data_IF_298336459513
#
_entry.id   IF_298336459513
#
_cell.length_a   1.000
_cell.length_b   1.000
_cell.length_c   1.000
_cell.angle_alpha   90.00
_cell.angle_beta   90.00
_cell.angle_gamma   90.00
#
_symmetry.space_group_name_H-M   'P 1'
#
loop_
_entity.id
_entity.type
_entity.pdbx_description
1 polymer ?
#
# COMPACT_ATOMS: atom_id res chain seq x y z
N UNK A 1 1.89 -4.20 15.87
CA UNK A 1 2.38 -3.83 14.64
C UNK A 1 3.63 -5.37 14.60
N UNK A 2 2.81 -6.68 13.34
CA UNK A 2 4.05 -7.29 12.76
C UNK A 2 4.90 -6.68 12.13
N UNK A 3 5.87 -6.65 12.25
CA UNK A 3 7.34 -6.73 11.63
C UNK A 3 8.11 -7.79 11.13
N UNK A 4 8.57 -7.98 9.68
CA UNK A 4 9.16 -9.30 8.90
C UNK A 4 9.08 -9.22 7.33
N UNK A 5 9.79 -10.62 7.25
CA UNK A 5 10.66 -10.40 5.74
C UNK A 5 9.36 -11.61 4.80
N UNK A 6 9.04 -11.40 3.58
CA UNK A 6 7.99 -11.98 2.95
C UNK A 6 9.01 -13.12 3.03
N UNK A 7 8.49 -14.74 3.50
CA UNK A 7 9.25 -15.71 3.17
C UNK A 7 9.56 -16.40 1.73
N UNK A 8 8.87 -15.70 0.75
CA UNK A 8 9.14 -15.55 -0.40
C UNK A 8 9.16 -14.61 -1.42
N UNK A 9 9.70 -13.86 -1.91
CA UNK A 9 9.79 -12.73 -2.91
C UNK A 9 8.68 -12.64 -3.28
N UNK A 10 7.72 -12.06 -3.46
CA UNK A 10 6.51 -11.67 -4.31
C UNK A 10 7.33 -11.41 -4.93
N UNK A 11 7.31 -11.74 -6.45
CA UNK A 11 7.82 -10.45 -7.49
C UNK A 11 6.97 -9.37 -7.66
N UNK A 12 7.03 -8.38 -6.70
CA UNK A 12 6.77 -7.50 -6.41
C UNK A 12 7.41 -5.98 -7.26
N UNK A 13 7.04 -5.99 -8.52
CA UNK A 13 7.72 -4.96 -9.27
C UNK A 13 6.54 -3.74 -8.98
N UNK A 14 7.03 -3.18 -8.05
CA UNK A 14 6.47 -1.63 -8.06
C UNK A 14 5.48 -0.80 -8.87
N UNK A 15 6.88 -0.68 -9.91
CA UNK A 15 6.42 0.27 -10.95
C UNK A 15 5.69 -1.06 -12.40
N UNK A 16 5.65 -2.03 -11.98
CA UNK A 16 4.93 -3.13 -13.11
C UNK A 16 3.51 -3.29 -12.19
N UNK A 17 3.05 -3.00 -11.23
CA UNK A 17 2.13 -2.89 -10.36
C UNK A 17 1.31 -1.69 -10.58
N UNK A 18 2.03 -0.61 -10.90
CA UNK A 18 1.52 0.38 -11.49
C UNK A 18 1.64 0.68 -13.00
N UNK A 19 1.89 -0.31 -13.26
CA UNK A 19 1.48 0.04 -14.91
C UNK A 19 0.35 -1.31 -15.53
N UNK A 20 0.69 -2.57 -15.39
CA UNK A 20 -0.54 -3.04 -15.52
C UNK A 20 -0.18 -4.91 -14.99
N UNK A 21 0.46 -5.12 -14.28
CA UNK A 21 0.84 -6.35 -13.57
C UNK A 21 -0.19 -6.78 -12.68
N UNK A 22 -1.37 -8.30 -13.32
CA UNK A 22 -1.95 -8.83 -12.12
C UNK A 22 -0.79 -9.18 -10.47
N UNK A 23 -1.72 -8.51 -9.80
CA UNK A 23 -0.71 -8.41 -8.72
C UNK A 23 -1.88 -8.11 -7.06
N UNK A 24 -2.80 -9.62 -7.32
CA UNK A 24 -4.11 -9.66 -6.36
C UNK A 24 -2.35 -10.32 -5.52
N UNK A 25 -2.34 -9.96 -4.12
CA UNK A 25 -1.80 -10.94 -2.83
C UNK A 25 -2.61 -12.02 -2.64
N UNK A 26 -1.62 -13.31 -2.35
CA UNK A 26 -2.12 -14.53 -1.98
C UNK A 26 -3.58 -13.97 -1.11
N UNK A 27 -4.42 -15.21 -0.46
CA UNK A 27 -5.63 -15.18 0.58
C UNK A 27 -4.79 -14.83 1.82
N UNK A 28 -3.55 -15.67 2.12
CA UNK A 28 -2.64 -15.36 3.12
C UNK A 28 -1.04 -15.28 2.53
N UNK A 29 -0.21 -14.74 4.03
CA UNK A 29 0.94 -13.77 3.61
C UNK A 29 2.10 -14.68 4.39
N UNK A 30 2.54 -14.97 4.22
CA UNK A 30 3.65 -16.05 4.96
C UNK A 30 4.77 -14.95 4.74
N UNK A 31 5.51 -15.18 6.30
CA UNK A 31 6.50 -13.84 6.90
C UNK A 31 6.98 -14.50 7.98
N UNK A 32 8.63 -14.31 8.00
CA UNK A 32 9.37 -13.95 8.87
C UNK A 32 9.69 -13.68 10.11
N UNK A 33 9.21 -13.08 10.69
CA UNK A 33 9.54 -12.59 12.23
C UNK A 33 10.55 -11.93 11.91
N UNK A 34 10.98 -9.92 12.14
CA UNK A 34 11.73 -9.54 12.10
C UNK A 34 12.56 -9.61 14.02
N UNK A 35 11.80 -10.10 14.65
CA UNK A 35 11.94 -10.19 16.34
C UNK A 35 12.28 -11.68 16.81
N UNK A 36 11.85 -12.43 16.66
CA UNK A 36 11.53 -14.29 16.77
C UNK A 36 12.24 -14.71 16.01
N UNK A 37 12.23 -14.38 14.65
CA UNK A 37 12.67 -15.74 13.45
C UNK A 37 12.18 -16.16 13.08
N UNK A 38 10.32 -16.17 13.94
CA UNK A 38 9.56 -17.41 13.71
C UNK A 38 8.96 -16.78 12.35
N UNK A 39 8.66 -18.43 11.71
CA UNK A 39 7.29 -17.84 10.60
C UNK A 39 5.73 -18.18 11.04
N UNK A 40 5.64 -17.21 10.13
CA UNK A 40 3.85 -17.08 11.12
C UNK A 40 3.32 -16.84 9.38
N UNK A 41 2.10 -17.06 9.39
CA UNK A 41 0.95 -16.96 7.95
C UNK A 41 0.23 -16.35 8.31
N UNK A 42 -0.22 -15.17 7.91
CA UNK A 42 -1.07 -14.21 8.21
C UNK A 42 -2.32 -14.49 7.27
N UNK A 43 -3.60 -14.60 7.64
CA UNK A 43 -5.24 -14.55 6.50
C UNK A 43 -5.08 -13.22 6.22
N UNK A 44 -4.79 -12.60 4.67
CA UNK A 44 -5.08 -11.40 4.03
C UNK A 44 -5.99 -10.73 4.30
N UNK A 45 -7.09 -10.98 4.45
CA UNK A 45 -8.50 -10.14 4.91
C UNK A 45 -8.61 -10.02 6.32
N UNK A 46 -7.66 -10.43 7.62
CA UNK A 46 -7.77 -10.23 8.98
C UNK A 46 -6.80 -8.87 8.93
N UNK A 47 -5.98 -8.41 7.66
CA UNK A 47 -4.85 -7.55 7.90
C UNK A 47 -5.91 -5.82 7.18
N UNK A 48 -5.62 -4.99 7.94
CA UNK A 48 -5.75 -3.72 7.87
C UNK A 48 -5.11 -3.42 6.40
N UNK A 49 -3.89 -3.57 6.76
CA UNK A 49 -2.92 -2.98 5.07
C UNK A 49 -1.99 -3.81 5.33
N UNK A 50 -1.10 -4.45 4.56
CA UNK A 50 0.38 -4.58 4.37
C UNK A 50 1.23 -3.07 4.06
N UNK A 51 2.27 -2.73 4.74
CA UNK A 51 3.72 -2.03 4.25
C UNK A 51 4.73 -2.33 3.86
N UNK A 52 4.85 -1.58 2.55
CA UNK A 52 6.17 -2.27 2.26
C UNK A 52 7.33 -1.36 2.32
N UNK A 53 8.36 -1.48 3.27
CA UNK A 53 9.24 -0.14 3.58
C UNK A 53 10.46 -0.75 3.66
N UNK A 54 11.80 0.41 3.20
CA UNK A 54 12.27 0.67 2.77
C UNK A 54 13.72 0.11 4.70
N UNK A 55 13.29 0.01 5.72
CA UNK A 55 13.51 0.07 6.64
C UNK A 55 12.11 -0.03 7.46
N UNK A 56 12.13 -1.12 8.78
CA UNK A 56 11.49 -1.21 10.30
C UNK A 56 11.55 -0.09 11.06
N UNK A 57 12.59 0.73 11.03
CA UNK A 57 12.73 1.64 11.94
C UNK A 57 12.65 3.31 11.20
N UNK A 58 12.14 2.70 9.67
CA UNK A 58 11.93 4.09 9.32
C UNK A 58 13.15 5.45 9.09
N UNK A 59 12.81 6.25 9.15
CA UNK A 59 13.28 8.14 9.74
C UNK A 59 12.67 8.60 10.09
N UNK A 60 13.09 8.59 12.24
CA UNK A 60 12.18 9.50 12.79
C UNK A 60 12.28 11.11 12.53
N UNK A 61 13.25 11.44 11.87
CA UNK A 61 13.14 12.89 11.73
C UNK A 61 12.67 13.18 10.36
N UNK A 62 12.00 12.35 9.75
CA UNK A 62 11.32 12.86 8.60
C UNK A 62 9.93 12.99 8.66
N UNK A 63 9.38 13.94 8.72
CA UNK A 63 7.80 14.23 8.38
C UNK A 63 7.34 13.79 7.08
N UNK A 64 7.01 12.96 7.16
CA UNK A 64 5.83 12.42 5.57
C UNK A 64 5.05 13.49 4.95
N UNK A 65 5.07 13.87 4.08
CA UNK A 65 4.23 15.12 3.26
C UNK A 65 3.16 13.71 3.02
N UNK A 66 2.14 13.89 3.51
CA UNK A 66 1.17 12.46 3.74
C UNK A 66 -0.18 13.67 2.80
N UNK A 67 0.21 14.47 2.63
CA UNK A 67 -1.03 15.32 1.19
C UNK A 67 -0.04 15.76 -0.28
N UNK A 68 -1.03 15.09 -1.42
CA UNK A 68 -1.00 15.84 -2.09
C UNK A 68 0.20 17.39 -2.27
N UNK A 69 0.93 17.54 -2.66
CA UNK A 69 1.32 18.79 -3.32
C UNK A 69 0.37 19.30 -4.50
N UNK A 70 0.24 20.47 -5.17
CA UNK A 70 -0.55 20.57 -5.97
C UNK A 70 -0.77 20.41 -7.49
N UNK A 71 0.69 19.17 -7.87
CA UNK A 71 0.73 18.76 -9.08
C UNK A 71 1.98 17.18 -8.65
N UNK A 72 1.88 16.68 -7.99
CA UNK A 72 2.68 15.40 -8.17
C UNK A 72 2.77 14.58 -9.27
N UNK A 73 4.24 14.74 -9.75
CA UNK A 73 4.49 13.94 -11.07
C UNK A 73 3.92 12.38 -11.04
N UNK A 74 3.00 11.76 -10.58
CA UNK A 74 2.40 10.58 -10.11
C UNK A 74 1.31 10.50 -10.38
N UNK A 75 1.01 9.45 -11.88
CA UNK A 75 0.04 9.21 -12.69
C UNK A 75 -0.88 7.66 -12.00
N UNK A 76 -2.52 8.74 -12.05
CA UNK A 76 -3.77 7.49 -11.38
C UNK A 76 -4.69 8.09 -10.63
N UNK A 77 -5.21 8.20 -10.07
CA UNK A 77 -6.74 8.01 -9.16
C UNK A 77 -5.59 8.64 -7.76
N UNK A 78 -5.55 9.58 -7.46
CA UNK A 78 -5.63 10.40 -5.99
C UNK A 78 -6.98 9.95 -4.71
N UNK A 79 -6.43 9.50 -4.05
CA UNK A 79 -7.31 8.94 -3.70
C UNK A 79 -7.06 9.42 -1.52
N UNK A 80 -8.34 9.43 -0.96
CA UNK A 80 -8.17 9.36 0.44
C UNK A 80 -8.76 7.91 0.93
N UNK A 81 -8.64 7.72 2.16
CA UNK A 81 -9.22 6.32 2.47
C UNK A 81 -9.42 6.94 3.76
N UNK A 82 -10.20 6.25 4.57
CA UNK A 82 -10.76 5.97 6.34
C UNK A 82 -10.96 4.97 6.30
N UNK A 83 -10.01 4.09 7.51
CA UNK A 83 -10.48 2.65 8.26
C UNK A 83 -11.30 2.54 9.16
N UNK A 84 -11.70 1.98 9.89
CA UNK A 84 -12.24 1.62 10.57
C UNK A 84 -12.45 1.89 12.15
N UNK A 85 -11.15 2.27 12.75
CA UNK A 85 -9.89 3.51 13.67
C UNK A 85 -9.98 4.62 13.78
N UNK A 86 -10.55 5.11 12.43
CA UNK A 86 -10.71 6.55 12.09
C UNK A 86 -9.13 7.03 11.26
N UNK A 87 -8.22 5.71 11.61
CA UNK A 87 -7.13 6.56 10.53
C UNK A 87 -7.12 6.72 9.19
N UNK A 88 -6.44 7.71 8.45
CA UNK A 88 -6.73 8.03 7.23
C UNK A 88 -5.31 7.68 6.18
N UNK A 89 -5.35 7.59 5.10
CA UNK A 89 -4.25 7.48 4.28
C UNK A 89 -4.57 7.93 2.93
N UNK A 90 -3.62 8.62 2.39
CA UNK A 90 -3.54 9.08 0.64
C UNK A 90 -2.67 8.82 0.24
N UNK A 91 -2.62 8.74 -1.01
CA UNK A 91 -1.62 7.89 -2.04
C UNK A 91 -2.67 7.89 -3.14
N UNK A 92 -1.50 7.66 -4.50
CA UNK A 92 -2.31 7.44 -5.90
C UNK A 92 -1.90 5.57 -5.82
N UNK A 93 -3.70 5.35 -6.53
CA UNK A 93 -3.54 4.03 -6.89
C UNK A 93 -4.17 4.08 -8.61
N UNK A 94 -3.81 3.03 -9.39
CA UNK A 94 -3.89 2.75 -10.58
C UNK A 94 -5.22 2.66 -11.23
N UNK A 95 -5.10 3.99 -11.95
CA UNK A 95 -7.36 3.40 -12.60
C UNK A 95 -7.44 2.20 -13.11
N UNK A 96 -7.56 0.93 -12.50
CA UNK A 96 -7.61 -0.40 -13.60
C UNK A 96 -8.58 -0.86 -13.36
N UNK A 97 -9.13 -2.32 -13.66
CA UNK A 97 -9.81 -3.18 -13.54
C UNK A 97 -9.51 -3.83 -12.13
N UNK A 98 -8.54 -4.48 -11.94
CA UNK A 98 -8.20 -4.98 -10.80
C UNK A 98 -8.20 -4.09 -9.62
N UNK A 99 -8.53 -2.92 -9.86
CA UNK A 99 -8.26 -2.10 -8.54
C UNK A 99 -9.81 -2.23 -8.25
N UNK A 100 -10.94 -2.21 -8.86
CA UNK A 100 -12.24 -2.60 -9.06
C UNK A 100 -12.48 -3.98 -8.48
N UNK A 101 -12.00 -5.18 -8.88
CA UNK A 101 -12.22 -6.33 -8.55
C UNK A 101 -11.90 -7.12 -8.09
N UNK A 102 -10.38 -6.78 -7.34
CA UNK A 102 -9.31 -7.24 -6.24
C UNK A 102 -10.60 -7.35 -4.76
N UNK A 103 -9.56 -8.27 -3.68
CA UNK A 103 -9.94 -7.47 -2.51
C UNK A 103 -9.05 -6.63 -1.94
N UNK A 104 -8.19 -5.64 -2.36
CA UNK A 104 -7.22 -5.06 -1.78
C UNK A 104 -6.85 -4.58 -3.22
N UNK A 105 -5.93 -3.11 -2.97
CA UNK A 105 -5.05 -2.26 -3.95
C UNK A 105 -3.83 -2.00 -3.29
N UNK A 106 -3.27 -1.54 -4.21
CA UNK A 106 -1.47 -1.33 -3.74
C UNK A 106 -1.88 0.44 -3.80
N UNK A 107 -1.45 1.40 -3.16
CA UNK A 107 -1.26 2.70 -2.74
C UNK A 107 -0.01 3.05 -2.76
N UNK A 108 0.49 3.99 -3.69
CA UNK A 108 1.87 4.74 -3.63
C UNK A 108 1.50 6.06 -2.45
N UNK A 109 2.52 6.02 -1.80
CA UNK A 109 2.42 7.42 -0.87
C UNK A 109 2.78 8.70 -1.92
N UNK A 110 2.04 9.80 -1.87
CA UNK A 110 2.21 10.63 -2.58
C UNK A 110 3.79 11.08 -2.19
N UNK A 111 4.30 11.25 -1.31
CA UNK A 111 5.89 11.71 -0.75
C UNK A 111 6.44 10.45 -1.24
N UNK A 112 7.51 11.08 -2.14
CA UNK A 112 8.52 10.06 -2.63
C UNK A 112 9.51 9.66 -1.81
N UNK A 113 10.00 10.03 -0.62
CA UNK A 113 11.30 9.82 -0.04
C UNK A 113 10.39 9.53 1.52
N UNK A 114 8.66 9.23 1.71
CA UNK A 114 8.52 8.00 2.38
C UNK A 114 9.34 7.13 2.62
N UNK A 115 9.44 5.85 3.82
CA UNK A 115 9.89 5.21 4.55
C UNK A 115 8.94 3.96 3.85
N UNK A 116 7.68 3.93 3.50
CA UNK A 116 6.56 3.18 2.96
C UNK A 116 7.20 3.74 1.43
N UNK A 117 7.44 2.38 0.96
CA UNK A 117 7.64 2.19 -0.43
C UNK A 117 6.74 2.08 -1.17
N UNK A 118 5.46 1.23 -0.95
CA UNK A 118 3.86 0.72 -1.29
C UNK A 118 3.05 0.05 -0.25
N UNK A 119 1.96 0.35 -0.31
CA UNK A 119 1.22 -0.14 1.28
C UNK A 119 0.39 -1.24 -0.30
N UNK A 120 -0.45 -2.41 0.45
CA UNK A 120 -1.37 -3.02 0.12
C UNK A 120 -2.22 -2.69 0.92
N UNK A 121 -3.08 -2.52 1.02
CA UNK A 121 -4.58 -1.62 1.14
C UNK A 121 -5.99 -3.51 1.31
N UNK A 122 -6.34 -3.59 2.02
CA UNK A 122 -7.66 -4.45 2.16
C UNK A 122 -8.77 -3.78 2.05
N UNK A 123 -9.69 -3.95 1.20
CA UNK A 123 -10.94 -3.15 1.05
C UNK A 123 -12.21 -3.25 2.13
N UNK A 124 -11.71 -4.54 2.39
CA UNK A 124 -12.92 -4.81 4.01
C UNK A 124 -12.67 -3.94 5.31
N UNK A 125 -11.25 -3.45 5.63
CA UNK A 125 -11.04 -2.88 6.73
C UNK A 125 -11.33 -0.91 6.44
N UNK A 126 -11.81 -0.99 5.30
CA UNK A 126 -12.22 0.52 5.10
C UNK A 126 -13.91 0.89 5.59
N UNK A 127 -13.81 2.17 5.97
CA UNK A 127 -15.07 2.89 6.40
C UNK A 127 -15.43 3.63 5.72
N UNK A 128 -13.92 4.92 4.45
CA UNK A 128 -14.78 5.54 3.51
C UNK A 128 -13.84 5.70 2.70
N UNK A 129 -13.93 5.96 1.17
CA UNK A 129 -13.14 5.98 0.28
C UNK A 129 -13.36 7.58 -0.86
N UNK A 130 -12.39 8.31 -0.96
CA UNK A 130 -12.73 9.33 -1.73
C UNK A 130 -11.93 9.43 -2.80
N UNK A 131 -12.26 9.98 -4.32
CA UNK A 131 -11.30 10.60 -5.04
C UNK A 131 -11.08 11.71 -5.18
N UNK A 132 -9.66 12.07 -5.06
CA UNK A 132 -9.41 13.67 -4.56
C UNK A 132 -8.60 14.90 -5.76
N UNK A 133 -8.57 13.45 -6.83
CA UNK A 133 -8.10 13.47 -8.40
C UNK A 133 -7.89 13.31 -9.58
N UNK A 134 -7.63 13.11 -10.18
CA UNK A 134 -7.08 12.12 -11.38
C UNK A 134 -5.70 13.05 -12.48
N UNK A 135 -5.05 12.18 -12.58
CA UNK A 135 -3.94 12.67 -13.60
C UNK A 135 -3.49 11.34 -14.35
N UNK A 136 -3.51 11.76 -15.88
CA UNK A 136 -3.32 10.57 -17.08
C UNK A 136 -2.67 11.17 -17.88
N UNK A 137 -2.14 10.50 -18.61
CA UNK A 137 -1.85 11.15 -20.07
C UNK A 137 -2.42 11.05 -20.89
N UNK A 138 -2.61 12.32 -21.55
CA UNK A 138 -3.35 11.83 -22.82
C UNK A 138 -2.68 13.06 -23.72
#
# INVERSE_FOLDING_TARGET
MLKGYLDEPLELNFDAILADAPSGLPREVSLRSADSNARLTVPLQSLKALFFVKTFDGRKDYSEVKFFEKNPPIKGLWIRVRFYDNEHLEGVVRNSIHFLTEPGFYLKPPDPLSNNEVLYVVKDSLADFRVLGVRMDF
#
